data_IF_402776376296
#
_entry.id   IF_402776376296
#
_cell.length_a   1.000
_cell.length_b   1.000
_cell.length_c   1.000
_cell.angle_alpha   90.00
_cell.angle_beta   90.00
_cell.angle_gamma   90.00
#
_symmetry.space_group_name_H-M   'P 1'
#
loop_
_entity.id
_entity.type
_entity.pdbx_description
1 polymer ?
#
# COMPACT_ATOMS: atom_id res chain seq x y z
N UNK A 1 71.74 -26.49 -5.74
CA UNK A 1 73.15 -26.59 -5.03
C UNK A 1 72.39 -26.50 -3.19
N UNK A 2 72.48 -26.79 -2.43
CA UNK A 2 71.85 -26.89 -1.37
C UNK A 2 73.23 -27.81 -0.22
N UNK A 3 73.72 -27.13 0.72
CA UNK A 3 75.42 -27.94 1.23
C UNK A 3 74.35 -29.09 2.67
N UNK A 4 75.18 -30.50 2.41
CA UNK A 4 74.28 -31.29 3.25
C UNK A 4 74.49 -31.32 4.48
N UNK A 5 74.08 -31.31 5.35
CA UNK A 5 74.46 -31.24 6.56
C UNK A 5 75.13 -32.47 7.50
N UNK A 6 76.01 -32.37 8.06
CA UNK A 6 76.91 -33.14 8.70
C UNK A 6 76.57 -33.82 9.66
N UNK A 7 75.94 -34.90 9.70
CA UNK A 7 75.63 -36.09 11.00
C UNK A 7 77.28 -36.14 11.66
N UNK A 8 77.30 -35.68 12.72
CA UNK A 8 78.18 -35.83 13.65
C UNK A 8 77.58 -37.30 14.40
N UNK A 9 77.81 -38.17 14.64
CA UNK A 9 77.37 -39.63 15.37
C UNK A 9 78.88 -40.00 15.63
N UNK A 10 79.84 -39.19 16.44
CA UNK A 10 80.87 -39.99 16.81
C UNK A 10 80.78 -39.64 18.73
N UNK A 11 80.39 -41.45 18.94
CA UNK A 11 80.89 -41.71 20.28
C UNK A 11 80.38 -40.69 21.33
N UNK A 12 79.52 -41.16 21.61
CA UNK A 12 78.65 -40.87 22.98
C UNK A 12 78.30 -42.11 24.09
N UNK A 13 79.28 -43.17 24.75
CA UNK A 13 78.89 -44.10 25.23
C UNK A 13 78.36 -43.52 26.77
N UNK A 14 76.99 -43.90 26.88
CA UNK A 14 76.10 -43.18 27.37
C UNK A 14 75.74 -44.76 28.34
N UNK A 15 75.91 -44.86 30.06
CA UNK A 15 75.54 -46.20 30.99
C UNK A 15 74.35 -46.12 31.46
N UNK A 16 73.78 -47.40 31.99
CA UNK A 16 72.43 -47.57 31.93
C UNK A 16 72.38 -46.75 33.51
N UNK A 17 71.16 -46.57 33.23
CA UNK A 17 70.45 -46.28 34.71
C UNK A 17 70.06 -45.19 35.46
N UNK A 18 69.52 -44.12 34.77
CA UNK A 18 69.15 -42.71 35.27
C UNK A 18 67.72 -42.01 34.88
N UNK A 19 66.64 -42.20 35.28
CA UNK A 19 65.13 -41.88 35.19
C UNK A 19 65.03 -40.40 35.53
N UNK A 20 64.14 -39.44 35.15
CA UNK A 20 62.79 -39.67 35.87
C UNK A 20 61.78 -38.90 34.65
N UNK A 21 60.38 -39.32 34.93
CA UNK A 21 59.19 -38.96 35.57
C UNK A 21 58.80 -37.57 35.25
N UNK A 22 57.13 -37.96 35.27
CA UNK A 22 56.02 -37.03 35.33
C UNK A 22 56.03 -35.44 34.18
N UNK A 23 55.24 -35.70 33.21
CA UNK A 23 55.03 -34.43 32.81
C UNK A 23 53.26 -35.08 32.44
N UNK A 24 52.28 -34.95 32.67
CA UNK A 24 50.85 -34.51 32.49
C UNK A 24 50.95 -33.15 31.61
N UNK A 25 51.06 -33.31 30.52
CA UNK A 25 51.30 -31.82 29.83
C UNK A 25 50.78 -31.78 27.97
N UNK A 26 49.66 -30.74 28.11
CA UNK A 26 48.87 -30.88 26.93
C UNK A 26 49.51 -30.81 25.74
N UNK A 27 49.26 -32.07 24.91
CA UNK A 27 50.32 -32.53 23.43
C UNK A 27 49.36 -31.84 23.22
N UNK A 28 49.95 -30.47 21.98
CA UNK A 28 49.18 -30.13 20.94
C UNK A 28 48.64 -30.82 20.01
N UNK A 29 47.62 -30.83 19.63
CA UNK A 29 46.67 -31.68 18.49
C UNK A 29 47.34 -30.93 16.96
N UNK A 30 48.47 -31.37 16.83
CA UNK A 30 48.88 -30.95 15.60
C UNK A 30 47.65 -31.32 14.51
N UNK A 31 47.07 -30.06 13.65
CA UNK A 31 46.15 -30.27 12.83
C UNK A 31 44.92 -30.34 12.80
N UNK A 32 44.30 -29.92 13.94
CA UNK A 32 43.16 -29.74 14.44
C UNK A 32 42.79 -28.66 14.50
N UNK A 33 43.69 -27.16 14.75
CA UNK A 33 43.32 -26.15 14.02
C UNK A 33 42.82 -25.52 12.59
N UNK A 34 44.02 -26.42 12.08
CA UNK A 34 43.79 -25.92 10.52
C UNK A 34 42.41 -26.94 9.86
N UNK A 35 41.86 -27.68 10.51
CA UNK A 35 40.98 -29.24 10.24
C UNK A 35 39.55 -28.01 10.18
N UNK A 36 39.42 -27.14 11.76
CA UNK A 36 38.63 -26.52 12.28
C UNK A 36 38.38 -25.22 10.85
N UNK A 37 39.77 -24.51 10.82
CA UNK A 37 39.84 -23.52 9.58
C UNK A 37 39.87 -23.36 8.18
N UNK A 38 39.40 -24.92 8.04
CA UNK A 38 39.22 -25.56 6.41
C UNK A 38 37.64 -25.37 6.73
N UNK A 39 37.52 -26.15 7.61
CA UNK A 39 36.11 -26.38 7.39
C UNK A 39 34.47 -25.46 7.47
N UNK A 40 35.39 -24.05 8.12
CA UNK A 40 34.81 -23.00 8.39
C UNK A 40 35.23 -21.91 7.16
N UNK A 41 35.86 -21.99 6.41
CA UNK A 41 35.73 -21.69 5.00
C UNK A 41 35.21 -22.31 4.39
N UNK A 42 34.90 -22.99 4.27
CA UNK A 42 33.77 -24.73 2.99
C UNK A 42 32.42 -23.62 3.58
N UNK A 43 31.97 -23.80 4.91
CA UNK A 43 30.84 -23.09 5.40
C UNK A 43 30.56 -22.26 4.86
N UNK A 44 31.65 -20.85 5.84
CA UNK A 44 31.39 -19.95 4.79
C UNK A 44 31.11 -19.26 3.13
N UNK A 45 31.96 -20.13 2.38
CA UNK A 45 31.78 -20.23 0.97
C UNK A 45 30.55 -20.94 0.43
N UNK A 46 30.08 -21.53 1.03
CA UNK A 46 28.72 -22.51 0.85
C UNK A 46 27.42 -21.30 1.00
N UNK A 47 27.73 -20.73 2.35
CA UNK A 47 27.01 -19.86 2.83
C UNK A 47 26.58 -18.88 2.16
N UNK A 48 27.83 -17.82 1.23
CA UNK A 48 27.59 -16.99 0.93
C UNK A 48 27.40 -17.56 -0.63
N UNK A 49 27.70 -18.77 -1.62
CA UNK A 49 27.15 -19.45 -2.66
C UNK A 49 25.46 -19.53 -2.41
N UNK A 50 25.40 -19.82 -1.60
CA UNK A 50 23.61 -20.00 -0.88
C UNK A 50 22.78 -18.73 -1.02
N UNK A 51 23.19 -18.24 -0.34
CA UNK A 51 22.71 -16.39 -0.04
C UNK A 51 22.67 -15.70 -1.96
N UNK A 52 23.76 -15.76 -2.73
CA UNK A 52 23.72 -15.54 -3.70
C UNK A 52 22.66 -15.69 -4.62
N UNK A 53 23.10 -17.49 -4.87
CA UNK A 53 21.57 -18.25 -5.45
C UNK A 53 20.22 -17.53 -5.43
N UNK A 54 19.98 -17.55 -3.73
CA UNK A 54 18.26 -17.60 -3.19
C UNK A 54 18.32 -16.04 -3.98
N UNK A 55 19.20 -15.28 -3.78
CA UNK A 55 19.03 -13.56 -4.22
C UNK A 55 18.81 -13.13 -5.65
N UNK A 56 19.42 -14.11 -6.28
CA UNK A 56 19.12 -14.43 -7.76
C UNK A 56 17.59 -14.88 -8.25
N UNK A 57 17.36 -15.79 -7.27
CA UNK A 57 16.18 -16.72 -7.44
C UNK A 57 14.92 -15.50 -7.33
N UNK A 58 15.33 -15.06 -5.99
CA UNK A 58 14.06 -14.14 -5.79
C UNK A 58 14.00 -12.72 -6.43
N UNK A 59 14.73 -12.23 -7.04
CA UNK A 59 14.72 -11.20 -8.19
C UNK A 59 14.20 -11.38 -9.93
N UNK A 60 14.16 -12.76 -9.96
CA UNK A 60 13.54 -13.34 -10.97
C UNK A 60 11.84 -13.52 -10.81
N UNK A 61 11.43 -13.64 -9.67
CA UNK A 61 10.35 -13.65 -9.34
C UNK A 61 9.04 -12.32 -10.07
N UNK A 62 8.66 -13.05 -11.04
CA UNK A 62 7.68 -11.90 -11.57
C UNK A 62 7.04 -10.93 -9.97
N UNK A 63 6.86 -9.89 -9.99
CA UNK A 63 5.94 -8.87 -9.12
C UNK A 63 4.65 -9.47 -9.06
N UNK A 64 4.13 -9.58 -8.03
CA UNK A 64 3.03 -10.36 -7.77
C UNK A 64 1.66 -9.07 -7.64
N UNK A 65 2.12 -7.89 -8.13
CA UNK A 65 1.06 -6.79 -8.49
C UNK A 65 0.44 -7.19 -9.91
N UNK A 66 -1.13 -6.74 -10.12
CA UNK A 66 -1.42 -6.54 -11.16
C UNK A 66 -0.78 -5.27 -11.96
N UNK A 67 -0.17 -5.92 -13.00
CA UNK A 67 0.18 -4.57 -14.09
C UNK A 67 -0.86 -4.69 -15.42
N UNK A 68 -1.32 -3.19 -15.33
CA UNK A 68 -2.18 -2.88 -16.25
C UNK A 68 -0.82 -2.27 -17.87
N UNK A 69 -1.20 -2.91 -18.91
CA UNK A 69 -0.65 -2.01 -19.97
C UNK A 69 -1.45 -0.63 -20.31
N UNK A 70 0.09 0.16 -20.52
CA UNK A 70 -0.36 1.68 -20.48
C UNK A 70 -0.72 2.05 -21.93
N UNK A 71 -0.92 0.93 -22.88
CA UNK A 71 -2.25 1.34 -24.11
C UNK A 71 -3.40 1.01 -23.53
N UNK A 72 -3.65 0.50 -22.46
CA UNK A 72 -5.18 0.21 -22.13
C UNK A 72 -5.84 1.49 -21.37
N UNK A 73 -4.68 1.88 -20.58
CA UNK A 73 -5.68 3.16 -19.84
C UNK A 73 -5.12 4.78 -20.56
N UNK A 74 -6.47 5.37 -20.98
CA UNK A 74 -6.26 6.96 -21.03
C UNK A 74 -6.23 7.45 -19.90
N UNK A 75 -4.80 8.56 -20.16
CA UNK A 75 -4.48 9.28 -18.86
C UNK A 75 -4.51 11.14 -18.84
N UNK A 76 -5.11 11.31 -18.33
CA UNK A 76 -5.11 12.90 -18.35
C UNK A 76 -5.03 13.71 -17.23
N UNK A 77 -4.51 14.76 -17.43
CA UNK A 77 -4.29 15.47 -16.17
C UNK A 77 -6.02 16.52 -15.82
N UNK A 78 -5.91 16.77 -14.29
CA UNK A 78 -6.89 17.19 -14.15
C UNK A 78 -6.88 18.67 -14.09
N UNK A 79 -8.54 19.19 -14.81
CA UNK A 79 -8.01 20.95 -14.86
C UNK A 79 -8.70 21.29 -13.85
N UNK A 80 -8.38 22.77 -13.49
CA UNK A 80 -9.83 22.98 -12.71
C UNK A 80 -10.07 24.40 -13.30
N UNK A 81 -11.30 24.71 -13.48
CA UNK A 81 -11.96 25.58 -14.67
C UNK A 81 -13.48 25.97 -13.81
N UNK A 82 -14.50 26.72 -14.26
CA UNK A 82 -15.42 27.09 -14.56
C UNK A 82 -16.75 25.75 -14.71
N UNK A 83 -17.24 25.06 -14.71
CA UNK A 83 -18.06 23.83 -15.08
C UNK A 83 -19.77 24.55 -15.42
N UNK A 84 -20.09 25.25 -16.19
CA UNK A 84 -20.93 25.74 -16.47
C UNK A 84 -22.06 24.33 -16.59
N UNK A 85 -23.64 24.41 -15.23
CA UNK A 85 -24.28 23.64 -15.11
C UNK A 85 -25.48 24.30 -15.97
N UNK A 86 -26.36 24.18 -17.41
CA UNK A 86 -26.97 24.82 -17.47
C UNK A 86 -28.54 23.33 -17.26
N UNK A 87 -29.48 24.27 -15.95
CA UNK A 87 -30.78 23.28 -15.89
C UNK A 87 -31.53 24.59 -16.18
N UNK A 88 -32.91 23.77 -17.14
CA UNK A 88 -33.90 23.95 -16.76
C UNK A 88 -34.87 23.47 -15.91
N UNK A 89 -35.36 24.47 -15.39
CA UNK A 89 -36.89 24.16 -14.45
C UNK A 89 -38.04 24.38 -15.22
N UNK A 90 -39.04 24.34 -15.15
CA UNK A 90 -39.78 23.50 -15.61
C UNK A 90 -41.15 23.90 -14.49
N UNK A 91 -41.94 24.85 -14.86
CA UNK A 91 -42.56 25.28 -13.45
C UNK A 91 -43.94 25.93 -14.17
N UNK A 92 -45.01 26.06 -13.22
CA UNK A 92 -46.46 26.38 -13.59
C UNK A 92 -46.81 27.91 -12.62
N UNK A 93 -47.49 28.27 -13.41
CA UNK A 93 -48.07 29.68 -12.72
C UNK A 93 -48.73 28.83 -11.49
N UNK A 94 -48.88 28.89 -10.86
CA UNK A 94 -49.78 29.35 -8.76
C UNK A 94 -50.03 30.32 -8.74
N UNK A 95 -51.55 30.79 -8.49
CA UNK A 95 -51.87 32.13 -8.34
C UNK A 95 -51.15 32.58 -6.26
N UNK A 96 -50.80 33.70 -6.18
CA UNK A 96 -50.50 33.94 -4.93
C UNK A 96 -51.54 33.81 -4.19
N UNK A 97 -52.67 34.72 -3.81
CA UNK A 97 -54.03 34.55 -3.15
C UNK A 97 -54.89 34.41 -3.90
N UNK A 98 -55.57 33.04 -3.02
CA UNK A 98 -56.89 32.75 -3.55
C UNK A 98 -57.93 33.46 -2.11
N UNK A 99 -58.66 33.85 -2.21
CA UNK A 99 -59.72 34.21 -1.53
C UNK A 99 -61.43 34.09 -1.77
N UNK A 100 -61.63 32.94 -0.99
CA UNK A 100 -63.35 33.05 -1.09
C UNK A 100 -64.62 34.29 -0.10
N UNK A 101 -64.85 34.39 -0.41
CA UNK A 101 -66.00 35.73 -0.30
C UNK A 101 -67.04 35.28 0.22
N UNK A 102 -67.46 34.87 1.37
CA UNK A 102 -69.17 34.59 1.70
C UNK A 102 -69.60 35.31 1.92
N UNK A 103 -71.03 35.25 1.84
CA UNK A 103 -72.25 36.40 2.27
C UNK A 103 -72.29 36.37 3.98
N UNK A 104 -72.32 37.71 4.38
CA UNK A 104 -72.17 37.76 5.63
C UNK A 104 -73.87 37.61 6.80
N UNK A 105 -74.55 37.56 5.83
CA UNK A 105 -76.10 37.17 6.29
C UNK A 105 -76.33 35.94 5.75
N UNK A 106 -77.55 35.16 5.77
CA UNK A 106 -78.05 33.99 5.09
C UNK A 106 -79.23 34.64 4.38
N UNK A 107 -79.59 34.58 2.96
CA UNK A 107 -80.47 35.11 2.05
C UNK A 107 -80.48 34.43 0.84
N UNK A 108 -81.44 35.00 0.29
CA UNK A 108 -81.45 34.46 -1.12
C UNK A 108 -81.06 34.72 -2.62
N UNK A 109 -80.08 34.59 -3.14
CA UNK A 109 -79.44 35.14 -4.61
C UNK A 109 -80.31 36.00 -5.24
N UNK A 110 -81.10 37.15 -5.07
CA UNK A 110 -81.92 37.57 -6.40
C UNK A 110 -80.99 37.85 -7.65
N UNK A 111 -80.13 38.08 -7.93
CA UNK A 111 -79.43 38.35 -8.91
C UNK A 111 -77.75 37.92 -9.06
N UNK A 112 -77.36 37.67 -9.95
CA UNK A 112 -75.71 37.36 -10.22
C UNK A 112 -75.53 37.86 -11.40
N UNK A 113 -74.50 39.42 -10.79
CA UNK A 113 -74.05 40.17 -11.93
C UNK A 113 -72.42 39.59 -12.48
N UNK A 114 -71.61 39.35 -12.00
CA UNK A 114 -70.62 38.96 -12.53
C UNK A 114 -70.48 37.37 -12.37
N UNK A 115 -70.37 36.52 -13.68
CA UNK A 115 -70.00 35.02 -14.25
C UNK A 115 -68.45 34.51 -13.99
N UNK A 116 -68.53 32.81 -13.54
CA UNK A 116 -67.67 32.35 -13.58
C UNK A 116 -66.17 32.64 -14.77
N UNK A 117 -64.97 33.12 -14.44
CA UNK A 117 -63.87 33.77 -15.21
C UNK A 117 -63.54 34.35 -15.75
N UNK A 118 -64.58 35.85 -15.38
CA UNK A 118 -64.95 37.14 -15.73
C UNK A 118 -63.43 37.89 -14.50
N UNK A 119 -62.83 38.79 -15.58
CA UNK A 119 -62.14 39.40 -14.49
C UNK A 119 -62.64 40.13 -13.81
N UNK A 120 -62.02 40.59 -12.41
CA UNK A 120 -63.00 41.62 -11.45
C UNK A 120 -61.58 42.67 -11.03
N UNK A 121 -62.20 43.96 -10.55
CA UNK A 121 -61.98 44.96 -9.67
C UNK A 121 -62.01 45.36 -8.41
N UNK A 122 -61.38 45.92 -7.67
CA UNK A 122 -61.72 46.26 -6.18
C UNK A 122 -63.11 47.15 -6.66
N UNK A 123 -63.76 46.71 -5.48
CA UNK A 123 -65.39 46.93 -5.46
C UNK A 123 -66.75 46.48 -6.36
N UNK A 124 -66.31 45.80 -7.24
CA UNK A 124 -67.13 45.12 -7.95
C UNK A 124 -67.72 44.15 -7.39
N UNK A 125 -69.58 44.20 -7.76
CA UNK A 125 -70.65 43.65 -6.96
C UNK A 125 -70.56 42.20 -7.41
N UNK A 126 -70.23 41.28 -7.02
CA UNK A 126 -70.47 40.01 -8.02
C UNK A 126 -72.02 39.05 -7.58
N UNK A 127 -72.59 39.74 -6.67
CA UNK A 127 -74.06 39.25 -6.50
C UNK A 127 -74.90 40.03 -5.56
N UNK A 128 -76.16 40.08 -5.76
CA UNK A 128 -77.53 40.85 -5.23
C UNK A 128 -78.17 39.70 -3.93
N UNK A 129 -78.47 39.83 -3.10
CA UNK A 129 -78.45 38.36 -1.67
C UNK A 129 -80.54 38.94 -1.33
#
# INVERSE_FOLDING_TARGET
MIPQRKSKDENIVRPAGFTPSLSSMDVPRVGVAAKKRKRRIIIIAASALGLILATIAISRLKPAVPTVDRSTVWIDTVKRGPMLRQVRGLGTLVPEDIRWIPANTEGRVEKINIWPGTKVEPGDVILEL
#
